data_IF_080617100579
#
_entry.id   IF_080617100579
#
_cell.length_a   1.000
_cell.length_b   1.000
_cell.length_c   1.000
_cell.angle_alpha   90.00
_cell.angle_beta   90.00
_cell.angle_gamma   90.00
#
_symmetry.space_group_name_H-M   'P 1'
#
loop_
_entity.id
_entity.type
_entity.pdbx_description
1 polymer ?
#
# COMPACT_ATOMS: atom_id res chain seq x y z
N UNK A 1 37.08 -57.52 21.01
CA UNK A 1 37.28 -56.12 20.44
C UNK A 1 36.36 -55.93 19.48
N UNK A 2 35.94 -56.57 18.71
CA UNK A 2 34.97 -55.99 17.53
C UNK A 2 33.50 -55.02 18.03
N UNK A 3 33.05 -55.38 19.53
CA UNK A 3 31.84 -54.49 19.85
C UNK A 3 32.57 -53.16 20.40
N UNK A 4 33.89 -52.85 20.96
CA UNK A 4 34.37 -51.43 21.44
C UNK A 4 34.64 -50.58 20.11
N UNK A 5 34.82 -51.39 18.83
CA UNK A 5 34.90 -50.50 17.43
C UNK A 5 33.62 -49.42 17.14
N UNK A 6 32.43 -50.69 17.41
CA UNK A 6 31.33 -50.36 17.43
C UNK A 6 30.69 -48.43 18.43
N UNK A 7 31.21 -49.08 19.57
CA UNK A 7 30.84 -47.86 20.77
C UNK A 7 31.54 -46.41 20.67
N UNK A 8 32.87 -46.29 19.99
CA UNK A 8 33.62 -45.57 19.37
C UNK A 8 33.20 -44.84 17.94
N UNK A 9 32.67 -45.32 17.42
CA UNK A 9 31.84 -44.96 16.10
C UNK A 9 30.51 -44.87 16.42
N UNK A 10 29.74 -44.98 17.20
CA UNK A 10 28.65 -44.50 17.93
C UNK A 10 28.57 -43.10 18.51
N UNK A 11 29.99 -43.47 19.13
CA UNK A 11 30.77 -41.93 20.35
C UNK A 11 31.10 -40.67 19.46
N UNK A 12 31.46 -41.40 17.86
CA UNK A 12 31.78 -40.34 16.85
C UNK A 12 30.43 -39.45 16.37
N UNK A 13 29.41 -40.48 16.32
CA UNK A 13 28.22 -39.60 15.72
C UNK A 13 27.31 -38.97 16.25
N UNK A 14 27.33 -39.10 17.31
CA UNK A 14 27.05 -37.80 18.03
C UNK A 14 27.54 -36.62 17.81
N UNK A 15 27.76 -36.39 16.43
CA UNK A 15 28.18 -34.65 16.06
C UNK A 15 26.76 -34.26 16.67
N UNK A 16 26.72 -33.19 17.84
CA UNK A 16 25.75 -32.20 18.12
C UNK A 16 25.32 -31.44 16.75
N UNK A 17 24.24 -31.49 16.53
CA UNK A 17 23.91 -30.55 15.58
C UNK A 17 23.65 -29.40 16.62
N UNK A 18 25.10 -28.39 16.53
CA UNK A 18 25.63 -27.32 16.97
C UNK A 18 24.52 -26.25 16.14
N UNK A 19 22.88 -26.01 17.21
CA UNK A 19 22.40 -24.95 16.76
C UNK A 19 22.79 -23.87 16.40
N UNK A 20 23.56 -23.66 15.47
CA UNK A 20 23.80 -21.98 14.95
C UNK A 20 23.30 -21.36 15.27
N UNK A 21 23.47 -20.53 16.24
CA UNK A 21 22.83 -19.04 16.76
C UNK A 21 22.08 -18.24 15.05
N UNK A 22 20.90 -18.13 15.02
CA UNK A 22 20.35 -17.98 14.06
C UNK A 22 20.61 -16.63 13.72
N UNK A 23 20.80 -16.31 12.25
CA UNK A 23 21.89 -15.31 11.57
C UNK A 23 21.52 -13.89 12.19
N UNK A 24 22.34 -13.03 12.80
CA UNK A 24 21.85 -11.31 12.70
C UNK A 24 21.76 -10.55 11.38
N UNK A 25 21.13 -9.63 10.91
CA UNK A 25 21.47 -8.96 10.17
C UNK A 25 23.03 -7.92 10.17
N UNK A 26 23.93 -8.27 9.36
CA UNK A 26 25.19 -7.49 9.45
C UNK A 26 24.72 -6.22 8.99
N UNK A 27 25.54 -4.88 10.05
CA UNK A 27 25.22 -3.86 10.25
C UNK A 27 25.21 -2.80 8.63
N UNK A 28 26.01 -3.33 8.03
CA UNK A 28 25.87 -3.24 6.15
C UNK A 28 24.13 -3.00 5.65
N UNK A 29 23.65 -4.09 5.92
CA UNK A 29 22.06 -4.79 5.44
C UNK A 29 21.71 -3.56 5.78
N UNK A 30 21.49 -3.54 6.92
CA UNK A 30 20.47 -2.44 8.08
C UNK A 30 20.97 -1.19 7.83
N UNK A 31 21.76 -0.97 7.69
CA UNK A 31 22.45 0.87 8.02
C UNK A 31 21.71 1.92 7.72
N UNK A 32 21.27 1.75 6.54
CA UNK A 32 20.06 2.90 5.79
C UNK A 32 18.55 2.76 6.33
N UNK A 33 18.30 1.31 6.47
CA UNK A 33 16.55 1.45 7.53
C UNK A 33 17.10 1.85 8.69
N UNK A 34 18.32 1.32 9.32
CA UNK A 34 18.27 1.74 10.94
C UNK A 34 18.58 3.40 11.49
N UNK A 35 19.05 4.31 10.06
CA UNK A 35 19.17 5.42 10.21
C UNK A 35 17.95 5.70 10.28
N UNK A 36 16.88 6.23 9.25
CA UNK A 36 15.66 6.45 9.23
C UNK A 36 14.86 6.21 10.46
N UNK A 37 15.55 4.59 10.72
CA UNK A 37 14.22 4.66 12.26
C UNK A 37 15.04 4.58 13.29
N UNK A 38 15.90 4.99 13.43
CA UNK A 38 16.75 6.47 14.64
C UNK A 38 16.00 7.81 14.46
N UNK A 39 15.97 8.13 13.15
CA UNK A 39 15.81 9.56 13.26
C UNK A 39 13.94 9.38 13.22
N UNK A 40 13.50 8.41 12.86
CA UNK A 40 11.86 8.96 13.09
C UNK A 40 11.34 8.86 14.81
N UNK A 41 12.87 7.59 15.41
CA UNK A 41 12.45 7.99 16.88
C UNK A 41 12.64 9.08 17.59
N UNK A 42 13.57 10.09 17.23
CA UNK A 42 14.28 11.08 17.46
C UNK A 42 12.82 12.34 17.06
N UNK A 43 11.82 12.02 16.22
CA UNK A 43 10.60 13.14 15.75
C UNK A 43 9.77 12.38 16.79
N UNK A 44 9.37 11.29 17.41
CA UNK A 44 8.72 10.98 18.28
C UNK A 44 9.04 11.40 19.83
N UNK A 45 10.34 11.61 20.18
CA UNK A 45 10.91 12.06 21.56
C UNK A 45 10.67 13.42 21.52
N UNK A 46 10.87 14.25 20.61
CA UNK A 46 10.89 15.38 20.32
C UNK A 46 8.87 15.84 20.42
N UNK A 47 8.15 15.13 19.53
CA UNK A 47 6.62 15.81 19.05
C UNK A 47 5.95 14.86 19.69
N UNK A 48 5.77 13.93 20.33
CA UNK A 48 4.75 13.07 20.04
C UNK A 48 5.01 12.25 21.59
N UNK A 49 6.43 11.99 22.20
CA UNK A 49 6.28 11.36 23.44
C UNK A 49 6.21 9.61 23.32
N UNK A 50 6.57 9.62 22.16
CA UNK A 50 6.37 7.66 21.85
C UNK A 50 5.44 6.81 20.91
N UNK A 51 4.51 7.74 20.67
CA UNK A 51 3.00 7.09 19.80
C UNK A 51 3.33 7.51 18.35
N UNK A 52 3.37 6.71 17.09
CA UNK A 52 3.16 6.87 16.24
C UNK A 52 1.96 7.37 15.45
N UNK A 53 0.63 6.95 15.95
CA UNK A 53 -0.84 7.75 15.88
C UNK A 53 -0.87 9.29 15.95
N UNK A 54 0.04 9.30 17.38
CA UNK A 54 -0.46 11.04 18.04
C UNK A 54 1.03 11.32 16.99
N UNK A 55 1.97 11.03 16.24
CA UNK A 55 2.96 11.57 15.41
C UNK A 55 2.23 12.00 13.80
N UNK A 56 1.76 10.68 13.38
CA UNK A 56 1.08 11.16 12.18
C UNK A 56 -0.39 12.40 12.01
N UNK A 57 -1.01 12.63 13.20
CA UNK A 57 -2.02 13.72 13.47
C UNK A 57 -0.76 14.90 13.51
N UNK A 58 -0.25 15.52 14.23
CA UNK A 58 1.06 16.01 14.57
C UNK A 58 1.61 16.82 13.33
N UNK A 59 1.67 17.99 12.54
CA UNK A 59 2.02 18.50 11.05
C UNK A 59 3.69 18.23 11.21
N UNK A 60 4.18 18.47 12.93
CA UNK A 60 5.37 18.84 12.85
C UNK A 60 5.99 17.76 12.83
N UNK A 61 5.41 16.88 13.76
CA UNK A 61 5.82 15.24 13.45
C UNK A 61 5.83 14.41 12.51
N UNK A 62 4.50 14.61 11.53
CA UNK A 62 4.71 13.41 10.33
C UNK A 62 5.83 14.55 9.47
N UNK A 63 5.29 15.58 9.26
CA UNK A 63 6.75 16.60 8.59
C UNK A 63 8.15 15.68 8.99
N UNK A 64 8.45 15.93 10.21
CA UNK A 64 9.71 15.08 10.80
C UNK A 64 9.96 13.70 9.93
N UNK A 65 8.94 12.88 10.52
CA UNK A 65 8.59 11.60 10.02
C UNK A 65 8.87 11.40 8.94
N UNK A 66 8.23 11.54 7.52
CA UNK A 66 8.37 11.92 5.94
C UNK A 66 10.02 12.13 5.59
N UNK A 67 9.89 13.28 6.44
CA UNK A 67 11.36 13.93 5.95
C UNK A 67 12.93 13.14 6.65
N UNK A 68 12.58 12.32 7.41
CA UNK A 68 13.47 10.82 7.57
C UNK A 68 13.77 10.21 6.60
N UNK A 69 12.66 9.95 6.12
CA UNK A 69 13.15 8.75 4.58
C UNK A 69 13.57 9.60 3.37
N UNK A 70 13.43 10.76 3.45
CA UNK A 70 13.44 11.26 1.78
C UNK A 70 14.99 11.72 2.17
N UNK A 71 15.61 12.02 3.47
CA UNK A 71 16.76 12.48 3.59
C UNK A 71 18.15 11.39 3.32
N UNK A 72 17.64 10.18 3.84
CA UNK A 72 18.44 8.77 4.26
C UNK A 72 18.57 8.59 2.58
N UNK A 73 17.95 8.58 1.53
CA UNK A 73 18.06 8.03 -0.20
C UNK A 73 18.23 9.38 -0.75
N UNK A 74 18.57 10.58 -0.91
CA UNK A 74 18.49 11.61 -1.71
C UNK A 74 19.39 12.57 -0.72
N UNK A 75 20.10 13.04 -0.13
CA UNK A 75 20.67 13.55 1.04
C UNK A 75 21.46 15.05 -0.13
N UNK A 76 21.70 14.69 -1.08
CA UNK A 76 22.59 15.91 -2.29
C UNK A 76 21.34 17.00 -3.08
N UNK A 77 20.01 16.25 -2.90
CA UNK A 77 18.85 17.25 -3.59
C UNK A 77 17.93 17.41 -2.20
N UNK A 78 17.62 16.04 -1.33
CA UNK A 78 16.30 16.52 -0.45
C UNK A 78 17.29 17.59 0.65
N UNK A 79 18.89 17.63 1.13
CA UNK A 79 19.20 18.88 2.39
C UNK A 79 19.09 19.80 1.73
N UNK A 80 18.80 20.28 0.33
CA UNK A 80 18.66 22.01 -0.07
C UNK A 80 17.63 22.37 0.72
N UNK A 81 16.73 21.28 1.02
CA UNK A 81 15.48 22.29 1.83
C UNK A 81 15.75 22.48 2.82
N UNK A 82 17.08 22.00 3.82
CA UNK A 82 17.11 22.30 4.93
C UNK A 82 17.95 23.92 5.53
N UNK A 83 18.14 23.94 4.45
CA UNK A 83 18.67 25.38 4.12
C UNK A 83 18.03 26.32 3.96
N UNK A 84 16.79 26.25 3.56
CA UNK A 84 15.66 27.26 3.45
C UNK A 84 14.98 27.38 4.66
N UNK A 85 14.60 28.45 5.38
CA UNK A 85 13.84 28.36 6.44
C UNK A 85 12.82 28.74 5.91
N UNK A 86 11.94 28.95 5.13
CA UNK A 86 10.66 29.57 4.62
C UNK A 86 9.96 27.70 4.32
N UNK A 87 10.68 26.97 3.78
CA UNK A 87 10.08 25.48 3.53
C UNK A 87 10.26 24.39 4.38
N UNK A 88 11.97 24.57 5.11
CA UNK A 88 11.75 23.41 6.00
C UNK A 88 11.37 24.43 7.76
N UNK A 89 9.95 24.44 8.38
CA UNK A 89 9.27 23.95 9.57
C UNK A 89 10.32 23.46 10.40
N UNK A 90 9.48 23.24 11.87
CA UNK A 90 9.72 22.79 12.83
C UNK A 90 9.82 20.98 12.86
N UNK A 91 9.48 20.44 12.39
CA UNK A 91 9.38 18.94 11.87
C UNK A 91 10.72 18.96 10.66
N UNK A 92 10.83 19.84 10.07
CA UNK A 92 11.86 19.44 9.01
C UNK A 92 13.28 19.75 9.78
N UNK A 93 13.42 20.69 10.23
CA UNK A 93 14.59 20.99 10.75
C UNK A 93 15.36 19.80 11.91
N UNK A 94 14.04 19.42 12.57
CA UNK A 94 14.53 18.21 13.39
C UNK A 94 14.95 16.99 12.36
N UNK A 95 14.63 16.27 11.50
CA UNK A 95 15.46 15.66 10.50
C UNK A 95 16.35 15.71 9.58
N UNK A 96 16.98 17.22 9.37
CA UNK A 96 18.09 17.85 9.41
C UNK A 96 18.99 17.89 9.63
N UNK A 97 18.48 18.36 11.49
CA UNK A 97 19.51 18.56 11.93
C UNK A 97 20.48 17.20 12.20
N UNK A 98 19.34 16.25 12.26
CA UNK A 98 19.74 14.78 12.99
C UNK A 98 21.07 14.17 11.44
N UNK A 99 20.15 14.21 10.59
CA UNK A 99 21.40 14.28 9.42
C UNK A 99 22.67 14.51 9.18
N UNK A 100 22.56 16.10 9.83
CA UNK A 100 23.94 16.96 9.63
C UNK A 100 24.66 15.86 10.92
N UNK A 101 24.31 15.76 11.64
CA UNK A 101 24.79 15.32 13.34
C UNK A 101 25.21 13.58 12.77
N UNK A 102 24.48 13.02 12.42
CA UNK A 102 24.69 11.65 11.95
C UNK A 102 26.05 11.19 11.19
N UNK A 103 25.95 12.16 9.79
CA UNK A 103 27.34 12.41 9.24
C UNK A 103 28.68 12.56 9.85
N UNK A 104 28.67 13.10 10.89
CA UNK A 104 29.61 13.30 12.10
C UNK A 104 29.80 12.08 13.38
N UNK A 105 28.55 11.22 13.03
CA UNK A 105 28.49 10.08 14.04
C UNK A 105 28.25 8.87 14.22
N UNK A 106 29.11 8.31 12.78
CA UNK A 106 29.33 7.08 12.29
C UNK A 106 30.13 6.46 12.90
N UNK A 107 30.49 6.62 14.28
CA UNK A 107 31.82 5.67 15.05
C UNK A 107 31.34 5.57 16.56
N UNK A 108 30.13 5.75 16.77
CA UNK A 108 29.66 5.85 18.47
C UNK A 108 29.06 4.43 18.07
N UNK A 109 29.63 3.06 18.37
CA UNK A 109 28.91 1.82 19.33
C UNK A 109 28.37 2.53 20.27
N UNK A 110 26.97 1.97 20.62
CA UNK A 110 26.21 1.72 21.48
C UNK A 110 26.24 -0.12 22.13
N UNK A 111 26.08 -0.40 23.38
CA UNK A 111 25.92 -1.70 23.58
C UNK A 111 24.48 -2.29 23.44
N UNK A 112 24.12 -3.09 22.75
CA UNK A 112 22.80 -3.97 22.09
C UNK A 112 22.61 -4.97 22.55
N UNK A 113 21.86 -4.87 23.25
CA UNK A 113 21.19 -6.25 23.75
C UNK A 113 20.49 -6.64 23.23
N UNK A 114 20.91 -8.26 22.75
CA UNK A 114 20.82 -9.17 22.43
C UNK A 114 19.18 -10.16 22.96
N UNK A 115 18.77 -10.29 22.31
CA UNK A 115 17.64 -11.39 23.42
C UNK A 115 16.51 -12.35 22.10
N UNK A 116 16.86 -13.79 22.47
CA UNK A 116 16.63 -15.08 21.57
C UNK A 116 15.41 -15.17 21.59
N UNK A 117 14.74 -14.93 22.70
CA UNK A 117 13.01 -15.58 22.83
C UNK A 117 12.12 -14.67 23.25
N UNK A 118 12.46 -13.47 22.51
CA UNK A 118 11.32 -12.71 22.98
C UNK A 118 9.79 -12.46 21.82
N UNK A 119 10.79 -13.37 20.65
CA UNK A 119 9.80 -12.77 19.82
C UNK A 119 8.53 -14.03 20.02
N UNK A 120 7.24 -14.15 19.19
CA UNK A 120 6.12 -15.05 19.49
C UNK A 120 5.60 -14.94 18.02
N UNK A 121 5.28 -15.83 17.18
CA UNK A 121 4.13 -16.01 16.10
C UNK A 121 3.24 -16.75 16.80
N UNK A 122 2.22 -15.85 16.54
CA UNK A 122 0.57 -16.88 15.83
C UNK A 122 0.43 -16.52 14.59
N UNK A 123 0.03 -17.86 14.10
CA UNK A 123 -0.61 -18.29 12.63
C UNK A 123 -2.16 -17.60 12.90
N UNK A 124 -2.10 -17.09 11.80
CA UNK A 124 -3.68 -16.44 11.69
C UNK A 124 -4.29 -17.56 10.74
N UNK A 125 -5.35 -18.20 10.10
CA UNK A 125 -6.18 -18.43 8.96
C UNK A 125 -5.72 -17.87 7.70
N UNK A 126 -5.36 -18.96 6.64
CA UNK A 126 -5.04 -18.25 5.90
C UNK A 126 -3.65 -17.55 5.13
N UNK A 127 -2.85 -18.21 6.10
CA UNK A 127 -1.19 -18.16 5.73
C UNK A 127 -0.74 -16.71 6.03
N UNK A 128 -1.50 -15.88 7.02
CA UNK A 128 -1.34 -14.44 7.77
C UNK A 128 -0.73 -14.77 8.37
N UNK A 129 0.63 -14.29 9.47
CA UNK A 129 1.15 -14.34 10.76
C UNK A 129 0.70 -13.01 11.56
N UNK A 130 1.27 -13.11 12.87
CA UNK A 130 1.11 -12.16 13.73
C UNK A 130 2.71 -12.17 14.34
N UNK A 131 3.68 -11.27 14.53
CA UNK A 131 5.05 -11.31 15.12
C UNK A 131 3.94 -10.58 16.45
N UNK A 132 4.80 -10.79 17.47
CA UNK A 132 4.55 -9.98 19.12
C UNK A 132 5.78 -10.26 19.66
N UNK A 133 5.73 -9.48 20.64
CA UNK A 133 7.13 -8.93 21.38
C UNK A 133 6.75 -8.67 22.68
N UNK A 134 7.26 -8.54 24.19
CA UNK A 134 7.24 -7.79 25.26
C UNK A 134 7.82 -6.23 24.95
N UNK A 135 6.97 -5.52 25.28
CA UNK A 135 6.88 -3.98 25.15
C UNK A 135 8.39 -3.86 25.81
N UNK A 136 9.43 -3.24 25.71
CA UNK A 136 10.69 -2.65 25.87
C UNK A 136 10.33 -1.66 26.80
N UNK A 137 10.59 -1.58 28.24
CA UNK A 137 10.31 -0.65 29.41
C UNK A 137 11.11 0.95 28.33
N UNK A 138 11.37 1.21 27.41
CA UNK A 138 11.76 2.72 27.03
C UNK A 138 11.00 3.19 25.98
N UNK A 139 10.64 4.10 26.18
CA UNK A 139 10.35 5.11 25.12
C UNK A 139 10.48 5.83 23.95
N UNK A 140 9.97 6.19 23.02
CA UNK A 140 10.10 6.54 21.53
C UNK A 140 10.90 5.51 20.65
N UNK A 141 10.89 4.56 21.05
CA UNK A 141 10.80 3.06 19.91
C UNK A 141 10.76 2.88 18.70
N UNK A 142 11.01 3.28 17.75
CA UNK A 142 10.77 2.25 16.70
C UNK A 142 11.25 0.64 16.31
N UNK A 143 10.15 -0.09 15.90
CA UNK A 143 10.70 -1.15 15.51
C UNK A 143 10.91 -1.59 14.52
N UNK A 144 11.65 -2.18 14.06
CA UNK A 144 12.43 -2.67 12.16
C UNK A 144 11.85 -4.26 11.97
N UNK A 145 11.01 -4.46 11.32
CA UNK A 145 10.96 -5.88 11.33
C UNK A 145 12.05 -5.68 9.65
N UNK A 146 12.46 -7.02 9.64
CA UNK A 146 14.11 -7.56 8.92
C UNK A 146 13.50 -8.59 8.92
N UNK A 147 13.57 -9.41 7.40
CA UNK A 147 13.49 -10.63 7.02
C UNK A 147 15.21 -11.11 6.34
N UNK A 148 15.35 -12.57 6.14
CA UNK A 148 16.04 -13.16 5.29
C UNK A 148 15.48 -13.96 5.17
N UNK A 149 15.09 -14.15 3.35
CA UNK A 149 14.51 -15.36 2.72
C UNK A 149 15.34 -16.93 3.15
N UNK A 150 15.29 -18.14 2.98
CA UNK A 150 16.14 -19.29 3.14
C UNK A 150 16.84 -19.03 2.16
N UNK A 151 16.50 -18.70 0.95
CA UNK A 151 17.30 -18.63 0.00
C UNK A 151 18.53 -17.99 -0.79
N UNK A 152 18.44 -16.65 0.49
CA UNK A 152 18.76 -15.27 -0.23
C UNK A 152 19.90 -15.25 1.60
N UNK A 153 21.06 -14.62 1.24
CA UNK A 153 21.66 -13.99 1.76
C UNK A 153 21.69 -12.81 2.69
N UNK A 154 20.70 -12.00 2.37
CA UNK A 154 20.16 -10.23 2.10
C UNK A 154 19.50 -10.48 3.22
N UNK A 155 19.59 -9.34 4.30
CA UNK A 155 18.39 -8.73 4.90
C UNK A 155 17.71 -7.56 4.01
N UNK A 156 16.46 -7.93 4.45
CA UNK A 156 15.40 -6.70 3.61
C UNK A 156 14.62 -6.83 4.65
N UNK A 157 13.98 -5.17 4.90
CA UNK A 157 13.45 -4.45 5.82
C UNK A 157 11.75 -4.69 5.18
N UNK A 158 11.11 -5.36 6.01
CA UNK A 158 9.48 -5.21 5.69
C UNK A 158 9.18 -4.89 5.93
N UNK A 159 8.88 -4.24 7.71
CA UNK A 159 7.77 -2.85 8.19
C UNK A 159 8.97 -2.21 9.06
N UNK A 160 8.27 -0.85 9.98
CA UNK A 160 8.59 -0.07 10.90
C UNK A 160 7.08 -0.07 11.84
N UNK A 161 7.29 -0.42 12.70
CA UNK A 161 6.19 0.07 13.50
C UNK A 161 6.31 0.92 15.05
N UNK A 162 5.58 1.28 15.64
CA UNK A 162 6.05 1.62 17.22
C UNK A 162 5.09 0.04 18.30
N UNK A 163 4.25 -0.41 17.62
CA UNK A 163 3.73 -0.88 18.22
C UNK A 163 4.62 -2.38 19.05
N UNK A 164 4.67 -3.03 19.77
CA UNK A 164 4.85 -4.49 20.04
C UNK A 164 4.52 -5.49 19.51
N UNK A 165 3.13 -5.32 18.17
CA UNK A 165 3.07 -6.06 17.85
C UNK A 165 3.35 -5.87 15.87
N UNK A 166 3.38 -6.74 15.11
CA UNK A 166 3.67 -6.82 13.54
C UNK A 166 2.41 -8.15 12.95
N UNK A 167 1.57 -7.37 12.07
CA UNK A 167 1.05 -8.28 11.09
C UNK A 167 1.56 -8.48 9.54
N UNK A 168 2.18 -9.91 9.36
CA UNK A 168 2.41 -10.44 8.16
C UNK A 168 1.35 -10.36 7.51
N UNK A 169 1.14 -9.84 5.95
CA UNK A 169 0.53 -9.87 5.03
C UNK A 169 1.51 -10.92 4.35
N UNK A 170 0.47 -12.37 3.62
CA UNK A 170 0.18 -13.41 3.51
C UNK A 170 1.67 -13.36 2.15
N UNK A 171 2.08 -12.31 1.39
CA UNK A 171 2.97 -11.63 0.60
C UNK A 171 4.48 -11.30 1.05
N UNK A 172 4.31 -11.12 2.08
CA UNK A 172 6.01 -10.38 3.00
C UNK A 172 6.44 -11.60 3.31
N UNK A 173 5.84 -12.34 4.15
CA UNK A 173 6.48 -13.47 4.88
C UNK A 173 5.92 -14.95 4.47
N UNK A 174 5.46 -15.47 3.62
CA UNK A 174 5.65 -16.14 3.32
C UNK A 174 6.59 -17.08 3.60
N UNK A 175 7.40 -16.95 5.09
CA UNK A 175 8.06 -17.54 5.39
C UNK A 175 8.21 -19.63 5.27
N UNK A 176 9.91 -19.50 4.30
CA UNK A 176 10.28 -20.11 3.38
C UNK A 176 10.43 -20.92 4.67
N UNK A 177 10.52 -22.39 4.97
CA UNK A 177 11.50 -23.21 5.72
C UNK A 177 12.73 -22.91 5.61
N UNK A 178 13.49 -22.61 7.35
CA UNK A 178 15.17 -22.25 7.02
C UNK A 178 15.00 -20.17 7.15
N UNK A 179 13.75 -19.55 6.30
CA UNK A 179 13.88 -18.07 6.95
C UNK A 179 13.63 -17.43 7.97
N UNK A 180 14.89 -16.63 7.95
CA UNK A 180 15.02 -16.22 9.21
C UNK A 180 14.17 -14.76 9.34
N UNK A 181 14.04 -14.21 10.90
CA UNK A 181 13.32 -12.72 11.12
C UNK A 181 13.88 -12.33 12.24
N UNK A 182 14.10 -10.51 12.22
CA UNK A 182 14.73 -10.48 13.39
C UNK A 182 13.74 -8.88 13.66
N UNK A 183 13.73 -8.65 15.13
CA UNK A 183 12.68 -7.21 15.30
C UNK A 183 13.97 -6.53 16.16
N UNK A 184 14.64 -5.22 15.07
CA UNK A 184 15.48 -4.47 15.65
C UNK A 184 14.77 -3.35 16.39
N UNK A 185 14.71 -3.45 17.86
CA UNK A 185 14.37 -2.36 18.47
C UNK A 185 15.02 -1.29 18.54
N UNK A 186 14.40 0.10 18.10
CA UNK A 186 15.44 1.27 17.69
C UNK A 186 14.63 2.49 18.45
N UNK A 187 15.98 3.49 19.05
CA UNK A 187 15.83 4.30 19.90
C UNK A 187 16.34 5.66 19.40
N UNK A 188 16.34 7.17 19.85
CA UNK A 188 16.65 7.98 19.23
C UNK A 188 17.97 8.09 19.33
N UNK A 189 19.00 7.45 19.77
CA UNK A 189 20.31 7.18 20.14
C UNK A 189 21.01 5.82 19.61
N UNK A 190 19.79 5.08 18.52
CA UNK A 190 20.58 3.97 17.73
C UNK A 190 19.93 2.72 18.10
N UNK A 191 20.71 1.93 17.81
CA UNK A 191 20.20 0.15 18.22
C UNK A 191 19.97 0.32 19.76
N UNK A 192 19.14 0.04 20.05
CA UNK A 192 18.91 -0.84 21.52
C UNK A 192 18.84 -2.13 21.47
N UNK A 193 17.84 -2.92 20.95
CA UNK A 193 17.49 -4.09 21.26
C UNK A 193 17.26 -4.77 19.80
N UNK A 194 18.08 -6.43 19.56
CA UNK A 194 17.90 -7.24 18.46
C UNK A 194 16.71 -8.97 19.22
N UNK A 195 15.78 -8.29 18.64
CA UNK A 195 15.00 -9.82 19.38
C UNK A 195 14.85 -10.85 18.20
N UNK A 196 15.47 -11.63 17.98
CA UNK A 196 15.78 -13.07 17.02
C UNK A 196 14.25 -13.98 17.08
N UNK A 197 13.81 -14.45 16.04
CA UNK A 197 12.67 -15.57 15.86
C UNK A 197 13.58 -16.36 14.75
N UNK A 198 14.41 -18.12 15.21
CA UNK A 198 14.30 -18.74 14.34
C UNK A 198 12.95 -19.47 13.73
N UNK A 199 12.98 -19.70 12.34
CA UNK A 199 11.35 -20.06 11.91
C UNK A 199 11.62 -21.54 12.16
N UNK A 200 13.19 -22.30 12.11
CA UNK A 200 13.38 -23.74 11.73
C UNK A 200 12.34 -24.10 13.62
N UNK A 201 12.53 -23.66 14.47
CA UNK A 201 12.00 -23.83 15.73
C UNK A 201 9.82 -23.76 15.72
N UNK A 202 9.35 -23.24 15.12
CA UNK A 202 8.69 -22.53 15.25
C UNK A 202 7.82 -23.64 13.78
N UNK A 203 6.75 -24.05 14.34
CA UNK A 203 5.47 -25.18 13.07
C UNK A 203 5.40 -24.37 12.54
N UNK A 204 5.39 -23.89 11.33
CA UNK A 204 5.17 -22.68 10.20
C UNK A 204 3.78 -23.59 9.82
N UNK A 205 2.59 -23.02 9.81
CA UNK A 205 2.00 -24.17 8.96
C UNK A 205 1.83 -24.43 7.55
N UNK A 206 1.98 -25.56 6.98
CA UNK A 206 2.62 -25.81 5.93
C UNK A 206 2.54 -25.22 4.80
N UNK A 207 2.65 -24.05 4.03
CA UNK A 207 1.96 -23.25 3.19
C UNK A 207 1.43 -24.57 2.30
N UNK A 208 0.13 -24.42 2.32
CA UNK A 208 -0.40 -25.82 1.18
C UNK A 208 0.23 -25.56 0.19
N UNK A 209 1.07 -26.35 -0.50
CA UNK A 209 1.54 -26.57 -1.88
C UNK A 209 0.33 -26.05 -2.72
N UNK A 210 0.69 -25.12 -3.50
CA UNK A 210 -0.23 -23.86 -4.10
C UNK A 210 -0.85 -25.10 -5.54
N UNK A 211 -2.16 -25.10 -4.85
CA UNK A 211 -3.19 -26.35 -5.36
C UNK A 211 -3.66 -25.01 -6.01
N UNK A 212 -3.16 -25.23 -7.25
CA UNK A 212 -4.15 -24.11 -8.31
C UNK A 212 -5.22 -25.28 -8.89
N UNK A 213 -6.15 -25.13 -8.67
CA UNK A 213 -7.22 -25.50 -9.87
C UNK A 213 -6.90 -25.32 -11.30
N UNK A 214 -6.55 -26.81 -11.67
CA UNK A 214 -6.66 -27.50 -13.15
C UNK A 214 -7.59 -27.53 -14.16
N UNK A 215 -8.92 -27.08 -13.47
CA UNK A 215 -10.07 -27.17 -14.25
C UNK A 215 -10.41 -25.37 -14.79
N UNK A 216 -10.82 -25.65 -16.33
CA UNK A 216 -10.95 -24.57 -17.06
C UNK A 216 -12.23 -23.46 -15.99
N UNK A 217 -11.61 -22.23 -15.86
CA UNK A 217 -12.65 -21.51 -15.00
C UNK A 217 -13.19 -20.72 -15.71
N UNK A 218 -14.62 -19.81 -15.61
CA UNK A 218 -15.66 -19.56 -15.97
C UNK A 218 -15.55 -18.26 -15.35
N UNK A 219 -15.81 -16.79 -16.46
CA UNK A 219 -16.17 -15.43 -15.87
C UNK A 219 -17.39 -15.69 -16.18
N UNK A 220 -17.91 -14.63 -15.10
CA UNK A 220 -19.49 -14.39 -14.81
C UNK A 220 -19.84 -13.29 -15.12
N UNK A 221 -20.38 -12.89 -16.02
CA UNK A 221 -21.29 -11.54 -16.03
C UNK A 221 -22.33 -10.92 -15.22
N UNK A 222 -21.78 -10.37 -14.20
CA UNK A 222 -22.72 -10.35 -12.93
C UNK A 222 -24.00 -9.10 -13.21
N UNK A 223 -23.61 -8.18 -13.40
CA UNK A 223 -24.18 -7.23 -14.04
C UNK A 223 -23.94 -6.15 -15.14
N UNK A 224 -24.66 -5.37 -15.76
CA UNK A 224 -24.87 -4.62 -16.71
C UNK A 224 -25.20 -3.10 -16.50
N UNK A 225 -24.89 -2.25 -16.69
CA UNK A 225 -25.15 -0.98 -15.98
C UNK A 225 -25.25 0.07 -16.87
N UNK A 226 -26.06 0.73 -18.05
CA UNK A 226 -25.72 1.96 -18.49
C UNK A 226 -25.85 3.17 -18.31
N UNK A 227 -24.58 4.02 -18.04
CA UNK A 227 -24.47 5.28 -17.37
C UNK A 227 -24.79 6.29 -18.59
N UNK A 228 -25.86 6.93 -18.09
CA UNK A 228 -26.19 7.96 -19.14
C UNK A 228 -25.27 9.12 -18.31
N UNK A 229 -24.89 10.23 -19.95
CA UNK A 229 -23.92 11.08 -19.60
C UNK A 229 -24.74 12.40 -19.10
N UNK A 230 -24.28 13.06 -17.69
CA UNK A 230 -25.23 14.05 -17.14
C UNK A 230 -24.46 15.32 -18.24
N UNK A 231 -23.47 15.35 -18.66
CA UNK A 231 -23.38 17.05 -19.90
C UNK A 231 -23.11 16.56 -21.02
N UNK A 232 -23.48 17.37 -21.87
CA UNK A 232 -23.65 17.08 -23.25
C UNK A 232 -22.34 16.35 -23.96
N UNK A 233 -21.37 16.61 -23.44
CA UNK A 233 -19.79 16.35 -24.03
C UNK A 233 -19.19 14.99 -23.25
N UNK A 234 -20.01 14.50 -22.59
CA UNK A 234 -19.66 13.24 -21.76
C UNK A 234 -20.27 12.04 -23.02
N UNK A 235 -19.26 10.98 -23.07
CA UNK A 235 -19.71 9.82 -23.35
C UNK A 235 -20.74 8.85 -23.22
N UNK A 236 -21.91 7.91 -23.43
CA UNK A 236 -22.21 7.00 -22.64
C UNK A 236 -21.53 5.51 -22.75
N UNK A 237 -21.49 5.78 -21.14
CA UNK A 237 -20.63 4.50 -20.33
C UNK A 237 -21.37 3.19 -19.70
N UNK A 238 -20.89 2.03 -20.30
CA UNK A 238 -21.26 1.15 -19.99
C UNK A 238 -20.45 0.35 -18.41
N UNK A 239 -20.85 -0.04 -17.56
CA UNK A 239 -20.54 -0.65 -16.38
C UNK A 239 -20.58 -1.81 -16.07
N UNK A 240 -19.56 -2.49 -16.23
CA UNK A 240 -19.96 -4.10 -16.13
C UNK A 240 -19.20 -4.51 -14.87
N UNK A 241 -20.25 -5.44 -14.35
CA UNK A 241 -19.87 -6.26 -13.41
C UNK A 241 -18.88 -7.95 -13.81
N UNK A 242 -18.00 -8.13 -13.44
CA UNK A 242 -17.54 -9.58 -13.90
C UNK A 242 -16.58 -10.31 -12.67
N UNK A 243 -17.25 -11.19 -12.35
CA UNK A 243 -16.57 -11.82 -11.66
C UNK A 243 -16.68 -13.65 -11.92
N UNK A 244 -15.82 -14.03 -10.99
CA UNK A 244 -14.86 -15.66 -11.26
C UNK A 244 -14.77 -16.47 -9.96
N UNK A 245 -14.30 -17.30 -9.81
CA UNK A 245 -14.06 -18.32 -8.47
C UNK A 245 -12.61 -17.97 -8.48
N UNK A 246 -12.64 -18.44 -6.88
CA UNK A 246 -10.83 -18.18 -6.58
C UNK A 246 -10.55 -19.00 -6.50
N UNK A 247 -8.92 -19.11 -7.72
CA UNK A 247 -8.49 -20.15 -8.17
C UNK A 247 -6.98 -20.60 -7.24
N UNK A 248 -6.83 -19.72 -6.33
CA UNK A 248 -6.13 -19.89 -4.98
C UNK A 248 -6.03 -18.56 -3.83
N UNK A 249 -5.74 -18.99 -2.68
CA UNK A 249 -6.16 -18.27 -1.11
C UNK A 249 -5.54 -17.22 -1.59
N UNK A 250 -5.42 -16.12 -1.42
CA UNK A 250 -4.86 -14.95 -1.64
C UNK A 250 -3.89 -14.67 -3.39
N UNK A 251 -5.10 -14.78 -3.90
CA UNK A 251 -4.65 -14.74 -5.33
C UNK A 251 -4.61 -13.64 -5.50
N UNK A 252 -3.56 -13.50 -6.68
CA UNK A 252 -3.91 -12.38 -7.66
C UNK A 252 -3.91 -12.19 -8.80
N UNK A 253 -4.67 -11.38 -9.98
CA UNK A 253 -5.29 -11.35 -11.42
C UNK A 253 -4.53 -10.64 -11.74
N UNK A 254 -4.55 -10.60 -12.90
CA UNK A 254 -5.07 -9.57 -14.00
C UNK A 254 -6.03 -9.86 -14.97
N UNK A 255 -6.96 -9.08 -15.33
CA UNK A 255 -8.03 -8.79 -15.96
C UNK A 255 -7.78 -8.52 -16.92
N UNK A 256 -7.69 -8.80 -18.08
CA UNK A 256 -7.92 -8.27 -19.83
C UNK A 256 -8.50 -8.32 -20.66
N UNK A 257 -8.70 -7.15 -21.24
CA UNK A 257 -10.12 -6.79 -22.00
C UNK A 257 -9.84 -6.13 -23.15
N UNK A 258 -10.41 -6.49 -24.54
CA UNK A 258 -9.81 -6.11 -25.88
C UNK A 258 -11.04 -6.00 -26.61
N UNK A 259 -11.25 -5.29 -27.52
CA UNK A 259 -12.05 -5.35 -28.74
C UNK A 259 -11.69 -6.53 -29.72
N UNK A 260 -13.29 -6.89 -29.73
CA UNK A 260 -13.83 -7.89 -30.95
C UNK A 260 -13.01 -7.38 -32.47
N UNK A 261 -12.04 -7.86 -32.86
CA UNK A 261 -10.91 -6.85 -34.21
C UNK A 261 -9.82 -6.40 -34.00
N UNK A 262 -9.31 -6.24 -32.68
CA UNK A 262 -8.20 -5.89 -32.49
C UNK A 262 -8.18 -4.67 -31.62
N UNK A 263 -7.11 -3.95 -31.56
CA UNK A 263 -6.29 -2.30 -31.15
C UNK A 263 -6.79 -1.94 -29.57
N UNK A 264 -7.63 -1.81 -29.27
CA UNK A 264 -8.23 -1.14 -27.66
C UNK A 264 -7.90 -2.37 -26.85
N UNK A 265 -6.69 -2.28 -26.11
CA UNK A 265 -7.08 -3.32 -25.40
C UNK A 265 -6.16 -2.82 -23.84
N UNK A 266 -7.26 -3.12 -22.78
CA UNK A 266 -6.93 -2.38 -21.19
C UNK A 266 -6.66 -3.66 -20.47
N UNK A 267 -6.06 -3.51 -19.16
CA UNK A 267 -5.69 -4.63 -18.03
C UNK A 267 -6.22 -4.00 -16.56
N UNK A 268 -6.06 -4.70 -15.82
CA UNK A 268 -6.63 -4.16 -14.30
C UNK A 268 -5.73 -5.41 -13.69
N UNK A 269 -5.03 -4.69 -12.38
CA UNK A 269 -4.21 -6.17 -11.36
C UNK A 269 -5.19 -5.78 -10.11
N UNK A 270 -6.03 -7.25 -10.00
CA UNK A 270 -6.90 -7.24 -8.80
C UNK A 270 -6.21 -8.20 -7.91
N UNK A 271 -6.73 -8.05 -6.40
CA UNK A 271 -7.04 -9.34 -5.61
C UNK A 271 -8.56 -9.75 -5.11
N UNK A 272 -9.18 -9.10 -5.85
CA UNK A 272 -10.34 -9.68 -5.75
C UNK A 272 -11.13 -10.40 -6.98
N UNK A 273 -12.14 -11.23 -6.63
CA UNK A 273 -12.54 -12.09 -7.80
C UNK A 273 -13.91 -11.36 -8.35
N UNK A 274 -13.83 -10.38 -8.24
CA UNK A 274 -15.36 -9.35 -9.10
C UNK A 274 -14.39 -7.73 -9.18
N UNK A 275 -14.78 -7.24 -10.30
CA UNK A 275 -14.48 -6.05 -10.75
C UNK A 275 -15.82 -5.52 -11.53
N UNK A 276 -15.66 -4.14 -11.34
CA UNK A 276 -16.17 -3.18 -12.81
C UNK A 276 -15.12 -2.24 -13.37
N UNK A 277 -15.82 -3.24 -14.71
CA UNK A 277 -15.04 -2.20 -15.70
C UNK A 277 -15.68 -1.79 -16.69
N UNK A 278 -15.06 -0.05 -17.14
CA UNK A 278 -15.88 0.96 -17.48
C UNK A 278 -15.48 0.90 -19.16
N UNK A 279 -16.52 0.65 -19.92
CA UNK A 279 -16.59 -0.05 -21.54
C UNK A 279 -17.51 1.05 -22.28
N UNK A 280 -16.61 1.36 -23.73
CA UNK A 280 -17.79 2.00 -24.08
C UNK A 280 -19.13 1.20 -24.74
N UNK A 281 -20.34 2.10 -25.48
CA UNK A 281 -21.14 1.27 -25.75
C UNK A 281 -21.27 0.74 -27.32
N UNK A 282 -22.74 -0.67 -27.52
CA UNK A 282 -22.59 -0.74 -28.88
C UNK A 282 -21.13 -1.66 -29.68
N UNK A 283 -20.39 -2.35 -28.38
CA UNK A 283 -19.15 -2.75 -28.61
C UNK A 283 -19.14 -4.10 -27.83
N UNK A 284 -18.13 -5.02 -28.79
CA UNK A 284 -17.74 -6.18 -28.31
C UNK A 284 -16.38 -6.45 -27.61
N UNK A 285 -16.55 -6.87 -26.41
CA UNK A 285 -15.20 -7.15 -25.39
C UNK A 285 -15.29 -8.71 -25.97
N UNK A 286 -13.36 -8.92 -25.74
CA UNK A 286 -13.38 -10.65 -25.07
C UNK A 286 -12.63 -9.88 -23.98
N UNK A 287 -13.18 -10.50 -22.75
CA UNK A 287 -12.50 -10.87 -21.56
C UNK A 287 -11.68 -11.73 -21.37
N UNK A 288 -10.71 -11.66 -20.71
CA UNK A 288 -10.06 -13.00 -19.89
C UNK A 288 -9.57 -12.63 -18.53
N UNK A 289 -9.43 -13.45 -17.67
CA UNK A 289 -8.82 -13.50 -16.22
C UNK A 289 -7.30 -14.63 -16.69
N UNK A 290 -6.01 -13.76 -16.04
CA UNK A 290 -4.56 -14.71 -15.74
C UNK A 290 -4.18 -14.73 -14.27
N UNK A 291 -4.43 -15.70 -13.80
CA UNK A 291 -4.21 -15.52 -11.96
C UNK A 291 -2.08 -15.30 -12.49
N UNK A 292 -1.73 -14.71 -12.05
CA UNK A 292 -0.70 -14.18 -11.76
C UNK A 292 0.21 -14.37 -10.52
N UNK A 293 -0.32 -15.09 -9.27
CA UNK A 293 -0.05 -15.20 -7.99
C UNK A 293 -0.43 -15.70 -7.17
N UNK A 294 0.14 -15.75 -6.19
CA UNK A 294 -1.16 -16.51 -4.88
C UNK A 294 -0.10 -16.21 -3.47
N UNK A 295 -0.73 -16.14 -2.61
CA UNK A 295 -0.04 -15.44 -1.16
C UNK A 295 1.19 -15.10 -1.69
N UNK A 296 0.84 -14.06 -2.31
CA UNK A 296 1.48 -12.69 -2.77
C UNK A 296 3.31 -13.04 -3.27
N UNK A 297 3.46 -14.39 -3.64
CA UNK A 297 4.06 -14.74 -4.73
C UNK A 297 3.44 -14.74 -6.15
N UNK A 298 4.68 -14.75 -7.15
CA UNK A 298 4.56 -15.20 -8.28
C UNK A 298 4.28 -16.63 -8.73
N UNK A 299 3.19 -17.32 -9.48
CA UNK A 299 3.25 -18.52 -9.76
C UNK A 299 4.50 -19.27 -10.36
N UNK A 300 4.70 -20.36 -9.85
CA UNK A 300 5.83 -21.05 -10.02
C UNK A 300 6.23 -21.49 -11.78
N UNK A 301 7.22 -21.74 -12.37
CA UNK A 301 6.82 -21.89 -13.65
C UNK A 301 6.39 -22.98 -14.41
N UNK A 302 6.49 -24.19 -13.22
CA UNK A 302 5.82 -25.39 -13.00
C UNK A 302 4.99 -25.76 -13.37
N UNK A 303 3.61 -24.69 -12.65
CA UNK A 303 2.16 -24.34 -12.96
C UNK A 303 2.01 -24.31 -14.16
N UNK A 304 2.45 -23.52 -14.78
CA UNK A 304 2.17 -22.56 -15.94
C UNK A 304 1.69 -21.53 -16.45
N UNK A 305 0.83 -21.27 -17.41
CA UNK A 305 -0.16 -19.81 -17.61
C UNK A 305 -1.09 -20.29 -17.04
N UNK A 306 -1.73 -20.06 -16.05
CA UNK A 306 -3.41 -20.06 -15.82
C UNK A 306 -4.18 -19.47 -15.92
N UNK A 307 -5.39 -19.56 -16.86
CA UNK A 307 -5.78 -18.30 -17.58
C UNK A 307 -7.30 -18.91 -17.68
N UNK A 308 -8.60 -18.01 -17.50
CA UNK A 308 -9.65 -18.13 -17.65
C UNK A 308 -10.13 -18.35 -18.76
N UNK A 309 -11.25 -18.92 -19.29
CA UNK A 309 -12.54 -19.37 -20.73
C UNK A 309 -12.36 -17.60 -21.16
N UNK A 310 -12.36 -17.42 -22.15
CA UNK A 310 -12.71 -16.05 -22.83
C UNK A 310 -13.86 -15.92 -22.79
N UNK A 311 -14.32 -14.72 -21.96
CA UNK A 311 -15.64 -14.17 -22.05
C UNK A 311 -16.26 -13.09 -22.97
N UNK A 312 -17.19 -13.33 -23.52
CA UNK A 312 -17.74 -12.64 -25.05
C UNK A 312 -18.66 -11.34 -24.16
N UNK A 313 -18.56 -10.18 -24.25
CA UNK A 313 -19.49 -9.49 -23.86
C UNK A 313 -19.59 -7.88 -24.77
N UNK A 314 -21.21 -8.49 -24.85
CA UNK A 314 -22.10 -7.47 -26.02
C UNK A 314 -22.37 -6.31 -24.99
N UNK A 315 -21.97 -5.10 -25.71
CA UNK A 315 -22.36 -3.85 -25.23
C UNK A 315 -23.50 -2.92 -25.55
N UNK A 316 -23.79 -3.44 -26.39
CA UNK A 316 -25.31 -2.97 -27.65
C UNK A 316 -26.40 -3.00 -26.88
N UNK A 317 -26.89 -2.15 -26.47
CA UNK A 317 -27.94 -2.05 -25.75
C UNK A 317 -29.20 -2.80 -26.67
N UNK A 318 -29.62 -4.01 -25.14
CA UNK A 318 -30.79 -5.14 -25.79
C UNK A 318 -31.86 -4.29 -26.23
N UNK A 319 -32.47 -4.54 -27.48
CA UNK A 319 -33.68 -4.01 -27.62
C UNK A 319 -34.53 -4.62 -27.22
N UNK A 320 -35.68 -3.58 -26.97
CA UNK A 320 -36.91 -3.95 -26.32
C UNK A 320 -37.69 -4.75 -27.26
N UNK A 321 -37.81 -5.97 -27.36
CA UNK A 321 -39.20 -6.61 -28.19
C UNK A 321 -40.37 -5.93 -28.46
N UNK A 322 -40.61 -5.09 -29.50
CA UNK A 322 -41.85 -4.53 -29.91
C UNK A 322 -42.93 -5.40 -29.63
N UNK A 323 -43.93 -5.91 -28.73
CA UNK A 323 -44.87 -6.64 -28.95
C UNK A 323 -45.66 -5.74 -29.04
N UNK A 324 -46.14 -5.50 -30.28
CA UNK A 324 -47.13 -4.70 -31.11
C UNK A 324 -48.18 -5.81 -30.41
N UNK A 325 -49.24 -4.63 -29.56
CA UNK A 325 -50.77 -4.19 -29.27
C UNK A 325 -50.91 -2.93 -29.38
N UNK A 326 -52.69 -2.57 -29.67
CA UNK A 326 -52.55 -1.78 -30.07
C UNK A 326 -54.28 -1.43 -29.36
N UNK A 327 -54.31 0.16 -29.30
CA UNK A 327 -55.92 0.61 -28.77
C UNK A 327 -56.24 1.32 -27.49
N UNK A 328 -56.75 2.00 -27.15
CA UNK A 328 -56.35 3.52 -27.69
C UNK A 328 -56.71 4.68 -26.52
N UNK A 329 -55.87 5.73 -26.36
CA UNK A 329 -56.48 7.29 -26.16
C UNK A 329 -58.09 7.26 -25.31
N UNK A 330 -58.01 8.03 -24.32
CA UNK A 330 -58.86 8.23 -23.63
C UNK A 330 -58.35 10.06 -23.23
N UNK A 331 -58.97 10.55 -23.87
CA UNK A 331 -58.57 12.09 -23.59
C UNK A 331 -59.61 12.29 -22.31
N UNK A 332 -59.49 13.04 -21.24
CA UNK A 332 -60.51 13.58 -19.98
C UNK A 332 -60.35 14.76 -19.67
N UNK A 333 -60.75 16.13 -19.89
CA UNK A 333 -60.78 17.21 -20.13
C UNK A 333 -61.21 17.51 -18.85
N UNK A 334 -60.62 18.86 -17.30
CA UNK A 334 -60.80 19.68 -16.75
C UNK A 334 -62.55 20.29 -16.41
N UNK A 335 -62.38 20.18 -15.41
CA UNK A 335 -63.11 21.49 -14.54
C UNK A 335 -63.22 21.26 -13.20
N UNK A 336 -62.77 22.30 -12.33
CA UNK A 336 -62.84 23.58 -11.97
C UNK A 336 -64.59 23.30 -11.06
N UNK A 337 -64.36 24.17 -9.62
CA UNK A 337 -63.95 25.41 -8.91
C UNK A 337 -64.32 25.03 -7.46
N UNK A 338 -64.25 25.50 -6.28
CA UNK A 338 -63.96 26.77 -5.80
C UNK A 338 -63.45 26.47 -4.66
N UNK A 339 -62.47 27.39 -4.00
CA UNK A 339 -62.05 28.74 -3.51
C UNK A 339 -62.98 29.14 -2.38
N UNK A 340 -62.36 29.20 -1.22
CA UNK A 340 -62.41 30.30 0.21
C UNK A 340 -60.73 29.88 0.66
N UNK A 341 -60.75 31.75 1.04
CA UNK A 341 -59.11 31.86 1.18
C UNK A 341 -58.61 32.34 2.71
N UNK A 342 -57.58 31.98 2.92
CA UNK A 342 -57.01 33.04 4.02
C UNK A 342 -55.45 31.81 4.58
N UNK A 343 -54.24 32.73 4.60
CA UNK A 343 -53.67 33.79 3.96
C UNK A 343 -51.99 33.83 4.18
N UNK A 344 -51.28 34.52 3.38
CA UNK A 344 -50.09 35.01 3.02
C UNK A 344 -49.09 33.73 1.98
N UNK A 345 -48.79 34.06 0.71
CA UNK A 345 -48.02 35.48 0.16
C UNK A 345 -46.65 35.18 -0.40
N UNK A 346 -46.07 34.46 -1.37
CA UNK A 346 -44.86 34.79 -2.62
C UNK A 346 -43.52 35.01 -1.79
N UNK A 347 -42.49 34.47 -2.10
CA UNK A 347 -42.08 33.93 -3.74
C UNK A 347 -40.82 33.16 -4.24
N UNK A 348 -40.83 32.05 -5.04
CA UNK A 348 -39.52 31.81 -5.59
C UNK A 348 -39.12 32.78 -6.61
N UNK A 349 -38.15 32.33 -7.38
CA UNK A 349 -37.70 31.92 -8.91
C UNK A 349 -36.55 31.15 -8.58
N UNK A 350 -36.70 30.32 -9.50
CA UNK A 350 -36.22 30.17 -11.27
C UNK A 350 -34.76 30.61 -11.54
N UNK A 351 -34.15 29.38 -12.03
CA UNK A 351 -32.91 29.55 -12.94
C UNK A 351 -32.25 30.78 -13.80
N UNK A 352 -31.45 30.80 -13.80
CA UNK A 352 -30.62 31.17 -15.58
C UNK A 352 -28.85 31.70 -15.16
N UNK A 353 -28.21 30.69 -15.67
CA UNK A 353 -26.61 30.87 -16.29
C UNK A 353 -26.58 32.37 -16.96
N UNK A 354 -25.13 32.64 -16.31
CA UNK A 354 -24.20 33.78 -17.41
C UNK A 354 -22.97 34.01 -17.12
N UNK A 355 -22.02 33.08 -17.78
CA UNK A 355 -21.16 34.02 -18.71
C UNK A 355 -19.70 34.71 -18.51
N UNK A 356 -18.88 34.32 -18.78
CA UNK A 356 -17.66 35.22 -18.82
C UNK A 356 -17.29 36.51 -19.61
N UNK A 357 -17.23 37.50 -19.87
CA UNK A 357 -15.99 38.76 -20.32
C UNK A 357 -16.26 39.75 -20.18
N UNK A 358 -14.95 40.15 -19.95
CA UNK A 358 -14.85 41.24 -19.70
C UNK A 358 -15.14 42.82 -18.71
N UNK A 359 -14.08 43.26 -18.13
CA UNK A 359 -14.20 44.60 -18.10
C UNK A 359 -12.86 45.27 -17.58
N UNK A 360 -12.00 46.18 -18.25
CA UNK A 360 -11.55 47.51 -18.13
C UNK A 360 -9.74 47.52 -17.81
N UNK A 361 -8.93 47.63 -18.86
CA UNK A 361 -8.26 48.79 -18.74
C UNK A 361 -7.96 50.23 -17.92
N UNK A 362 -7.14 50.62 -17.56
CA UNK A 362 -6.35 51.65 -17.65
C UNK A 362 -7.18 52.94 -16.62
N UNK A 363 -6.27 53.95 -16.40
CA UNK A 363 -5.53 55.06 -16.16
C UNK A 363 -4.45 55.47 -14.81
N UNK A 364 -3.69 56.06 -15.53
CA UNK A 364 -2.95 56.69 -15.02
C UNK A 364 -2.27 57.27 -13.55
N UNK A 365 -0.70 57.72 -13.41
CA UNK A 365 -0.12 58.02 -12.50
C UNK A 365 -0.30 59.47 -11.78
N UNK A 366 0.37 59.86 -10.62
CA UNK A 366 1.54 60.63 -10.65
C UNK A 366 2.45 60.94 -9.41
N UNK A 367 3.92 60.63 -10.23
CA UNK A 367 4.94 61.58 -9.52
C UNK A 367 5.04 61.38 -7.59
N UNK A 368 6.36 60.59 -7.28
CA UNK A 368 8.03 61.43 -7.16
C UNK A 368 8.74 61.03 -6.63
N UNK A 369 10.32 61.73 -6.72
CA UNK A 369 11.54 60.68 -6.52
C UNK A 369 12.01 61.50 -5.29
N UNK A 370 12.76 60.91 -4.30
CA UNK A 370 13.96 61.72 -4.68
C UNK A 370 15.42 60.76 -4.58
N UNK A 371 16.23 61.30 -5.30
CA UNK A 371 18.09 61.44 -5.63
C UNK A 371 18.75 60.58 -4.49
N UNK A 372 19.46 59.32 -4.83
CA UNK A 372 20.81 59.62 -4.83
C UNK A 372 21.66 60.10 -3.36
N UNK A 373 23.18 59.53 -2.90
CA UNK A 373 24.38 59.50 -3.65
C UNK A 373 25.22 58.62 -3.51
N UNK A 374 25.59 58.26 -4.60
CA UNK A 374 27.26 57.20 -4.73
C UNK A 374 28.33 57.91 -3.84
N UNK A 375 29.56 57.36 -4.24
CA UNK A 375 30.60 57.42 -4.29
C UNK A 375 31.75 57.56 -2.81
N UNK A 376 33.13 56.48 -2.85
CA UNK A 376 34.24 56.64 -2.07
C UNK A 376 34.85 55.44 -1.57
N UNK A 377 35.44 54.30 -1.86
CA UNK A 377 36.96 54.35 -2.21
C UNK A 377 37.19 53.45 -3.02
#
# INVERSE_FOLDING_TARGET
MQVLVWLVAAALAACQAAVLPPPIPHPKDVAEPLAVATCRAFCLQKFASGKEDTCLQQPDCFMCWKKCELLQGNYDVAGTDCSNPTVCYAGCQVACKFYEEEQFRRKAEHPVSHNREALKLSTLPQGAGVLSWAPLPKPNLVYLLVAKPGNSNIWRQISQSTESEVRLESGHLALEPNSSVCVLAVGPKGLVSILTLDTSTVLLPNIPELVVRKEPWRLMEVSMHYKYPRRRHEGLQVITEVAWEPQAPNATYIVTWELVGGGLKGNLFTSSTNVSLSLWTDTLYYIQVELVGAYGKPLPESVGKVRSEMLMLDTSPATPAKSVESLPRVERKKRQLTEEMLAVSTTSPIVSVMTPKDCCEEAAAPSSAPSFPSIQV
#
